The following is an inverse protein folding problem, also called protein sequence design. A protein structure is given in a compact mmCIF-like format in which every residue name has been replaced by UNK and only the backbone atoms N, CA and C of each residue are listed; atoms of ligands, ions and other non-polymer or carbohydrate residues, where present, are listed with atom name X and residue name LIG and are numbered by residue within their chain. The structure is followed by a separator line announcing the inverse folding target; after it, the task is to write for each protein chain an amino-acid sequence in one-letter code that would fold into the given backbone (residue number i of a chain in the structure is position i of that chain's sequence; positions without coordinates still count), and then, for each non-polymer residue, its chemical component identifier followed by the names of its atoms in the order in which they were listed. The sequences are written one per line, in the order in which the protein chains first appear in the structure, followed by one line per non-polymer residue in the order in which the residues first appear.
data_IF_739318727923
#
_entry.id   IF_739318727923
#
_cell.length_a   1.000
_cell.length_b   1.000
_cell.length_c   1.000
_cell.angle_alpha   90.00
_cell.angle_beta   90.00
_cell.angle_gamma   90.00
#
_symmetry.space_group_name_H-M   'P 1'
#
loop_
_entity.id
_entity.type
_entity.pdbx_description
1 polymer ?
#
# COMPACT_ATOMS: atom_id res chain seq x y z
N UNK A 1 -10.63 -3.72 2.48
CA UNK A 1 -9.25 -3.56 2.31
C UNK A 1 -8.81 -3.66 0.74
N UNK A 2 -8.48 -2.31 0.29
CA UNK A 2 -8.32 -2.16 -0.90
C UNK A 2 -8.87 -2.40 -2.19
N UNK A 3 -9.32 -3.78 -2.23
CA UNK A 3 -10.20 -4.16 -3.36
C UNK A 3 -9.31 -4.28 -4.42
N UNK A 4 -7.90 -4.32 -4.01
CA UNK A 4 -6.56 -4.83 -5.59
C UNK A 4 -6.46 -6.18 -6.05
N UNK A 5 -6.03 -6.76 -6.52
CA UNK A 5 -5.81 -8.36 -6.80
C UNK A 5 -4.56 -8.37 -5.87
N UNK A 6 -4.19 -9.44 -5.36
CA UNK A 6 -2.79 -9.66 -4.59
C UNK A 6 -1.69 -9.35 -4.93
N UNK A 7 -1.13 -9.59 -6.59
CA UNK A 7 -0.05 -9.10 -7.36
C UNK A 7 0.34 -8.09 -7.30
N UNK A 8 -0.85 -7.20 -7.19
CA UNK A 8 -0.48 -5.65 -7.67
C UNK A 8 -0.30 -5.45 -5.35
N UNK A 9 -0.77 -5.99 -4.75
CA UNK A 9 -1.19 -5.53 -3.46
C UNK A 9 0.88 -5.58 -2.93
N UNK A 10 1.68 -6.88 -3.47
CA UNK A 10 3.20 -7.76 -3.62
C UNK A 10 3.49 -6.80 -4.36
N UNK A 11 3.52 -6.11 -5.47
CA UNK A 11 4.12 -5.29 -6.37
C UNK A 11 4.68 -4.10 -5.64
N UNK A 12 2.93 -3.65 -4.67
CA UNK A 12 3.16 -2.19 -4.18
C UNK A 12 4.40 -2.25 -2.73
N UNK A 13 3.82 -3.46 -1.75
CA UNK A 13 4.68 -3.74 -1.10
C UNK A 13 6.41 -4.02 -1.38
N UNK A 14 6.44 -4.50 -2.73
CA UNK A 14 7.96 -5.05 -3.20
C UNK A 14 8.84 -3.29 -3.53
N UNK A 15 7.62 -2.47 -4.21
CA UNK A 15 8.37 -0.92 -4.46
C UNK A 15 8.52 0.10 -3.70
N UNK A 16 7.76 -0.57 -2.46
CA UNK A 16 7.77 0.75 -1.09
C UNK A 16 6.79 1.72 -1.58
N UNK A 17 5.89 1.45 -2.66
CA UNK A 17 4.35 2.43 -2.69
C UNK A 17 3.72 2.28 -1.66
N UNK A 18 3.59 1.17 -1.38
CA UNK A 18 2.71 0.51 -0.05
C UNK A 18 3.34 0.64 1.19
N UNK A 19 3.38 1.08 2.47
CA UNK A 19 3.92 0.82 3.40
C UNK A 19 3.59 -0.37 4.26
N UNK A 20 4.27 -0.71 4.97
CA UNK A 20 4.12 -2.12 5.84
C UNK A 20 5.18 -2.20 7.15
N UNK A 21 4.05 -2.90 7.85
CA UNK A 21 5.19 -2.94 9.50
C UNK A 21 5.60 -4.70 9.31
N UNK A 22 6.75 -4.62 8.71
CA UNK A 22 7.51 -6.06 8.94
C UNK A 22 7.18 -7.39 10.27
N UNK A 23 6.20 -8.55 10.12
CA UNK A 23 6.33 -8.79 11.72
C UNK A 23 6.94 -10.66 11.15
N UNK A 24 8.45 -11.19 11.71
CA UNK A 24 8.70 -11.95 11.24
C UNK A 24 8.84 -12.07 9.51
N UNK A 25 8.45 -13.20 9.06
CA UNK A 25 8.01 -13.63 7.75
C UNK A 25 6.46 -12.68 6.94
N UNK A 26 5.60 -12.18 7.45
CA UNK A 26 4.62 -11.28 7.58
C UNK A 26 4.79 -10.08 7.24
N UNK A 27 3.95 -9.67 6.87
CA UNK A 27 4.05 -7.99 6.51
C UNK A 27 2.16 -7.37 6.82
N UNK A 28 2.41 -6.67 7.69
CA UNK A 28 0.84 -6.16 8.20
C UNK A 28 0.69 -4.70 7.93
N UNK A 29 -0.18 -4.42 7.02
CA UNK A 29 -0.78 -2.98 6.35
C UNK A 29 -1.57 -2.29 7.70
N UNK A 30 -1.88 -1.39 7.90
CA UNK A 30 -2.23 -0.80 8.78
C UNK A 30 -3.47 0.26 8.04
N UNK A 31 -4.85 0.91 9.08
CA UNK A 31 -5.45 1.27 8.08
C UNK A 31 -4.79 2.89 8.09
N UNK A 32 -3.68 3.35 8.66
CA UNK A 32 -2.77 4.51 8.39
C UNK A 32 -2.25 4.59 7.09
N UNK A 33 -1.68 3.36 6.66
CA UNK A 33 -0.53 2.99 5.64
C UNK A 33 -1.70 2.74 4.46
N UNK A 34 -3.19 2.09 4.13
CA UNK A 34 -3.67 2.31 3.35
C UNK A 34 -4.40 4.06 3.47
N UNK A 35 -4.72 4.91 4.46
CA UNK A 35 -5.23 6.14 4.28
C UNK A 35 -3.96 7.28 3.26
N UNK A 36 -2.89 7.16 3.98
CA UNK A 36 -1.29 7.64 3.31
C UNK A 36 -0.83 7.21 2.26
N UNK A 37 -1.65 6.38 1.30
CA UNK A 37 -1.61 5.31 0.17
C UNK A 37 -2.48 6.36 -0.70
N UNK A 38 -3.62 6.37 -0.45
CA UNK A 38 -4.60 7.10 -1.16
C UNK A 38 -4.67 8.31 -1.11
N UNK A 39 -4.24 9.02 -0.30
CA UNK A 39 -3.87 10.45 0.05
C UNK A 39 -2.61 10.73 -0.93
N UNK A 40 -1.75 9.76 -1.36
CA UNK A 40 -0.54 10.04 -1.81
C UNK A 40 -1.43 9.57 -4.15
N UNK A 41 -2.22 8.85 -3.85
CA UNK A 41 -2.72 8.63 -5.39
C UNK A 41 -3.93 10.41 -5.47
N UNK A 42 -4.48 10.44 -4.67
CA UNK A 42 -5.44 11.56 -5.45
C UNK A 42 -4.61 13.21 -4.71
N UNK A 43 -3.07 13.77 -4.41
CA UNK A 43 -2.20 14.02 -4.75
C UNK A 43 -1.87 14.50 -5.88
N UNK A 44 -1.51 13.35 -6.34
CA UNK A 44 -0.96 13.30 -7.74
C UNK A 44 -1.86 13.80 -8.75
N UNK A 45 -1.76 14.96 -9.61
CA UNK A 45 -2.44 15.35 -10.53
C UNK A 45 -2.56 14.44 -11.65
N UNK A 46 -3.81 13.58 -11.58
CA UNK A 46 -4.20 12.42 -12.61
C UNK A 46 -4.17 13.28 -13.88
N UNK A 47 -2.93 12.66 -14.87
CA UNK A 47 -2.85 13.05 -16.16
C UNK A 47 -3.50 12.29 -17.04
#
# INVERSE_FOLDING_TARGET
MLHVGRDKVYYLLRTGQLRSIKIGKLRRITSQHVAEFIASLESEPRR
#
